data_IF_711109967238
#
_entry.id   IF_711109967238
#
_cell.length_a   1.000
_cell.length_b   1.000
_cell.length_c   1.000
_cell.angle_alpha   90.00
_cell.angle_beta   90.00
_cell.angle_gamma   90.00
#
_symmetry.space_group_name_H-M   'P 1'
#
loop_
_entity.id
_entity.type
_entity.pdbx_description
1 polymer ?
#
# COMPACT_ATOMS: atom_id res chain seq x y z
N UNK A 1 4.28 -31.81 -3.49
CA UNK A 1 4.51 -30.12 -3.45
C UNK A 1 3.24 -29.44 -3.88
N UNK A 2 3.29 -28.38 -2.72
CA UNK A 2 2.39 -27.37 -3.42
C UNK A 2 2.77 -26.59 -4.30
N UNK A 3 2.48 -26.45 -5.57
CA UNK A 3 2.68 -25.69 -6.58
C UNK A 3 2.23 -23.66 -6.63
N UNK A 4 3.66 -23.01 -6.37
CA UNK A 4 2.96 -21.71 -6.13
C UNK A 4 2.09 -21.06 -6.98
N UNK A 5 1.55 -20.02 -6.59
CA UNK A 5 0.84 -19.21 -7.12
C UNK A 5 1.39 -17.95 -7.67
N UNK A 6 0.91 -17.28 -8.76
CA UNK A 6 1.47 -15.83 -9.01
C UNK A 6 0.61 -14.82 -8.23
N UNK A 7 -0.62 -15.02 -7.56
CA UNK A 7 -1.01 -13.49 -7.16
C UNK A 7 -2.13 -14.28 -5.74
N UNK A 8 -1.78 -14.08 -4.71
CA UNK A 8 -1.48 -14.60 -3.50
C UNK A 8 -3.00 -13.49 -2.58
N UNK A 9 -3.86 -13.54 -1.57
CA UNK A 9 -4.65 -12.77 -0.68
C UNK A 9 -4.69 -13.84 0.62
N UNK A 10 -3.90 -12.45 1.27
CA UNK A 10 -3.97 -13.36 2.98
C UNK A 10 -4.54 -12.08 3.30
N UNK A 11 -6.03 -12.92 4.03
CA UNK A 11 -6.88 -12.68 4.81
C UNK A 11 -6.09 -12.70 6.63
N UNK A 12 -6.07 -11.47 7.52
CA UNK A 12 -5.88 -11.83 8.27
C UNK A 12 -7.10 -11.03 9.59
N UNK A 13 -6.95 -11.80 10.59
CA UNK A 13 -8.51 -11.44 11.47
C UNK A 13 -7.81 -10.84 13.07
N UNK A 14 -8.54 -9.97 13.37
CA UNK A 14 -8.64 -10.18 14.87
C UNK A 14 -8.06 -8.88 15.69
N UNK A 15 -8.00 -8.88 16.77
CA UNK A 15 -7.26 -7.33 17.45
C UNK A 15 -5.93 -7.61 16.88
N UNK A 16 -5.81 -5.99 16.97
CA UNK A 16 -4.07 -5.48 17.01
C UNK A 16 -2.75 -6.31 17.58
N UNK A 17 -3.21 -6.88 18.37
CA UNK A 17 -2.15 -7.40 19.61
C UNK A 17 -1.95 -8.48 18.89
N UNK A 18 -3.63 -9.26 18.80
CA UNK A 18 -3.43 -10.90 18.25
C UNK A 18 -2.66 -10.74 16.73
N UNK A 19 -3.08 -9.81 15.88
CA UNK A 19 -2.20 -9.55 14.68
C UNK A 19 -1.00 -9.29 14.45
N UNK A 20 -0.19 -8.63 15.77
CA UNK A 20 0.89 -7.83 15.51
C UNK A 20 1.62 -9.61 16.02
N UNK A 21 1.26 -10.30 17.09
CA UNK A 21 1.88 -11.57 16.83
C UNK A 21 1.88 -12.35 16.41
N UNK A 22 1.20 -12.76 15.51
CA UNK A 22 1.39 -13.98 14.06
C UNK A 22 1.51 -13.30 12.64
N UNK A 23 2.12 -12.15 12.70
CA UNK A 23 1.60 -11.12 11.06
C UNK A 23 2.96 -11.65 10.79
N UNK A 24 4.44 -11.74 11.36
CA UNK A 24 5.32 -12.24 10.31
C UNK A 24 5.04 -13.90 9.84
N UNK A 25 5.06 -14.51 11.06
CA UNK A 25 4.48 -15.75 10.53
C UNK A 25 3.66 -16.05 9.25
N UNK A 26 2.30 -15.63 9.53
CA UNK A 26 1.45 -15.67 8.43
C UNK A 26 2.01 -14.97 7.24
N UNK A 27 2.66 -13.81 7.15
CA UNK A 27 3.02 -13.32 5.81
C UNK A 27 4.37 -14.37 5.15
N UNK A 28 5.47 -14.68 6.24
CA UNK A 28 6.26 -16.06 5.33
C UNK A 28 5.67 -16.86 4.84
N UNK A 29 4.97 -17.57 5.39
CA UNK A 29 4.09 -18.90 5.17
C UNK A 29 3.15 -18.12 3.63
N UNK A 30 2.40 -17.53 3.55
CA UNK A 30 1.64 -16.81 2.67
C UNK A 30 2.53 -16.72 1.47
N UNK A 31 3.95 -16.26 1.83
CA UNK A 31 4.91 -15.38 0.64
C UNK A 31 5.68 -17.13 0.04
N UNK A 32 6.26 -17.85 0.74
CA UNK A 32 6.32 -18.73 0.36
C UNK A 32 5.75 -19.97 -0.89
N UNK A 33 5.00 -19.00 -1.01
CA UNK A 33 3.42 -20.09 -1.86
C UNK A 33 3.03 -18.65 -3.14
N UNK A 34 4.16 -17.61 -3.53
CA UNK A 34 3.39 -16.69 -4.07
C UNK A 34 4.53 -16.39 -4.51
N UNK A 35 4.82 -16.51 -6.49
CA UNK A 35 5.99 -15.59 -6.94
C UNK A 35 5.79 -14.14 -7.15
N UNK A 36 4.50 -13.78 -7.44
CA UNK A 36 4.65 -12.46 -7.93
C UNK A 36 3.92 -11.31 -6.85
N UNK A 37 2.88 -11.48 -6.26
CA UNK A 37 1.98 -10.35 -5.75
C UNK A 37 1.26 -11.02 -4.60
N UNK A 38 1.12 -10.33 -3.33
CA UNK A 38 0.44 -11.03 -2.14
C UNK A 38 -0.48 -9.53 -1.64
N UNK A 39 -1.64 -9.76 -1.97
CA UNK A 39 -2.51 -9.00 -1.12
C UNK A 39 -3.18 -9.20 0.04
N UNK A 40 -2.68 -8.24 1.45
CA UNK A 40 -2.84 -8.54 2.49
C UNK A 40 -4.17 -7.63 2.86
N UNK A 41 -5.38 -8.50 3.57
CA UNK A 41 -6.57 -7.70 3.52
C UNK A 41 -6.69 -8.14 5.29
N UNK A 42 -7.09 -7.06 6.02
CA UNK A 42 -7.38 -6.86 7.56
C UNK A 42 -9.06 -6.71 7.43
N UNK A 43 -9.44 -7.89 8.27
CA UNK A 43 -11.07 -7.99 8.69
C UNK A 43 -11.51 -7.14 9.52
N UNK A 44 -11.20 -7.06 10.38
CA UNK A 44 -11.36 -6.71 12.24
C UNK A 44 -10.65 -6.27 12.94
N UNK A 45 -9.69 -5.20 12.51
CA UNK A 45 -8.72 -4.45 13.09
C UNK A 45 -9.20 -2.99 13.48
N UNK A 46 -9.31 -3.10 14.69
CA UNK A 46 -9.68 -1.47 15.59
C UNK A 46 -8.01 -0.62 15.45
N UNK A 47 -7.22 -0.96 14.43
CA UNK A 47 -6.13 0.08 14.61
C UNK A 47 -4.99 0.09 13.15
N UNK A 48 -5.65 0.61 12.55
CA UNK A 48 -5.15 0.34 11.21
C UNK A 48 -3.75 1.33 11.14
N UNK A 49 -3.52 2.20 12.20
CA UNK A 49 -2.55 3.10 11.71
C UNK A 49 -1.21 2.21 12.73
N UNK A 50 -1.68 1.52 13.40
CA UNK A 50 -0.50 0.59 13.78
C UNK A 50 -0.34 -0.66 12.68
N UNK A 51 -1.30 -1.05 12.74
CA UNK A 51 -1.18 -2.98 11.07
C UNK A 51 -0.37 -2.68 10.21
N UNK A 52 -0.79 -0.94 9.59
CA UNK A 52 0.15 -0.89 8.14
C UNK A 52 1.54 -0.62 8.14
N UNK A 53 2.22 -0.04 9.06
CA UNK A 53 3.82 0.25 9.33
C UNK A 53 4.31 -1.45 9.60
N UNK A 54 3.36 -2.02 10.87
CA UNK A 54 4.02 -3.36 10.84
C UNK A 54 3.65 -4.62 9.71
N UNK A 55 2.81 -4.43 8.73
CA UNK A 55 2.46 -5.36 7.62
C UNK A 55 3.84 -5.11 6.75
N UNK A 56 4.40 -3.56 6.45
CA UNK A 56 5.20 -3.22 5.13
C UNK A 56 6.18 -3.22 6.71
N UNK A 57 6.58 -3.45 7.18
CA UNK A 57 8.11 -3.86 8.05
C UNK A 57 8.38 -5.32 7.72
N UNK A 58 7.40 -5.98 8.57
CA UNK A 58 7.32 -7.38 8.73
C UNK A 58 7.44 -7.86 7.15
N UNK A 59 6.79 -7.57 6.11
CA UNK A 59 7.07 -7.66 4.64
C UNK A 59 8.70 -7.49 3.89
N UNK A 60 9.32 -6.14 4.53
CA UNK A 60 10.70 -6.07 4.18
C UNK A 60 11.23 -6.61 4.62
N UNK A 61 11.28 -7.46 5.73
CA UNK A 61 12.40 -8.46 6.10
C UNK A 61 12.22 -10.22 5.25
N UNK A 62 11.15 -10.26 4.97
CA UNK A 62 10.91 -11.62 4.23
C UNK A 62 11.84 -11.99 2.50
N UNK A 63 13.03 -12.43 2.90
CA UNK A 63 13.45 -12.76 1.62
C UNK A 63 12.46 -12.96 0.17
N UNK A 64 12.19 -12.46 -0.50
CA UNK A 64 11.13 -12.78 -1.34
C UNK A 64 11.09 -11.44 -2.58
N UNK A 65 11.12 -12.14 -3.57
CA UNK A 65 10.94 -10.79 -4.59
C UNK A 65 9.11 -11.04 -4.58
N UNK A 66 8.20 -10.70 -3.78
CA UNK A 66 6.72 -10.68 -3.83
C UNK A 66 6.58 -9.41 -3.99
N UNK A 67 5.81 -8.85 -4.70
CA UNK A 67 5.05 -7.70 -3.97
C UNK A 67 3.87 -7.53 -2.87
N UNK A 68 4.51 -7.10 -1.86
CA UNK A 68 3.17 -6.62 -0.80
C UNK A 68 2.49 -5.88 -0.73
N UNK A 69 1.37 -5.85 -1.14
CA UNK A 69 0.01 -4.96 -1.10
C UNK A 69 -0.92 -5.04 -0.14
N UNK A 70 -1.43 -3.59 0.80
CA UNK A 70 -2.42 -3.93 1.90
C UNK A 70 -3.57 -3.63 0.81
N UNK A 71 -4.90 -4.39 1.23
CA UNK A 71 -5.99 -3.52 0.64
C UNK A 71 -6.74 -2.71 1.62
N UNK A 72 -7.59 -1.32 0.81
CA UNK A 72 -7.65 -0.35 1.84
C UNK A 72 -8.76 -0.20 1.56
N UNK A 73 -9.96 -0.82 1.21
CA UNK A 73 -11.36 -0.61 0.84
C UNK A 73 -11.63 -2.04 0.07
N UNK A 74 -13.23 -1.77 0.29
CA UNK A 74 -13.96 -3.12 -1.09
C UNK A 74 -13.23 -2.86 -2.33
N UNK A 75 -12.41 -3.28 -2.33
CA UNK A 75 -11.72 -4.24 -3.91
C UNK A 75 -12.15 -5.45 -4.42
N UNK A 76 -12.63 -5.58 -5.60
CA UNK A 76 -12.53 -6.77 -6.01
C UNK A 76 -10.84 -7.01 -6.43
N UNK A 77 -10.45 -8.40 -6.40
CA UNK A 77 -9.05 -8.64 -7.04
C UNK A 77 -9.27 -9.57 -7.41
N UNK A 78 -8.45 -9.92 -8.08
CA UNK A 78 -8.39 -11.41 -9.04
C UNK A 78 -7.16 -11.69 -8.55
N UNK A 79 -7.35 -12.91 -7.73
CA UNK A 79 -6.58 -14.03 -7.33
C UNK A 79 -6.54 -15.52 -7.61
N UNK A 80 -5.12 -16.04 -7.68
CA UNK A 80 -5.06 -17.55 -7.43
C UNK A 80 -5.16 -18.14 -6.64
N UNK A 81 -5.16 -17.84 -5.27
CA UNK A 81 -5.55 -18.52 -3.90
C UNK A 81 -5.70 -17.33 -3.05
N UNK A 82 -6.61 -17.77 -2.21
CA UNK A 82 -6.69 -17.06 -0.85
C UNK A 82 -6.06 -17.85 0.69
N UNK A 83 -5.65 -17.16 1.23
CA UNK A 83 -4.46 -17.90 2.71
C UNK A 83 -5.48 -16.83 3.93
N UNK A 84 -6.28 -17.85 4.95
CA UNK A 84 -6.60 -17.47 5.84
C UNK A 84 -5.94 -17.19 7.10
N UNK A 85 -6.33 -16.53 8.27
CA UNK A 85 -5.94 -17.01 9.10
C UNK A 85 -6.58 -17.79 10.68
N UNK A 86 -6.27 -18.81 10.67
CA UNK A 86 -7.45 -19.32 12.15
C UNK A 86 -7.99 -18.88 13.03
N UNK A 87 -9.30 -18.20 12.67
CA UNK A 87 -10.86 -18.08 13.73
C UNK A 87 -11.08 -19.74 14.09
N UNK A 88 -11.91 -19.92 14.70
CA UNK A 88 -12.30 -21.38 15.25
C UNK A 88 -14.11 -20.98 14.39
N UNK A 89 -14.52 -20.64 13.40
CA UNK A 89 -14.99 -20.96 12.69
C UNK A 89 -15.49 -22.19 11.87
N UNK A 90 -16.45 -23.21 12.33
CA UNK A 90 -16.71 -24.23 11.89
C UNK A 90 -16.81 -24.40 10.44
N UNK A 91 -17.36 -23.48 10.13
CA UNK A 91 -17.45 -23.23 7.93
C UNK A 91 -16.39 -23.06 7.66
N UNK A 92 -15.33 -22.49 7.88
CA UNK A 92 -13.45 -22.28 6.86
C UNK A 92 -12.83 -22.74 7.60
N UNK A 93 -12.00 -23.11 6.75
CA UNK A 93 -10.99 -24.11 6.85
C UNK A 93 -10.16 -23.25 7.35
N UNK A 94 -9.52 -24.36 8.77
CA UNK A 94 -7.95 -23.87 9.77
C UNK A 94 -6.28 -24.10 8.99
N UNK A 95 -6.26 -22.34 8.91
CA UNK A 95 -4.78 -22.55 8.76
C UNK A 95 -3.63 -23.41 9.09
N UNK A 96 -3.12 -23.85 8.69
CA UNK A 96 -2.66 -24.81 7.10
C UNK A 96 -3.45 -26.51 8.21
N UNK A 97 -4.66 -26.51 7.41
CA UNK A 97 -4.81 -28.02 6.98
C UNK A 97 -4.66 -28.19 5.36
N UNK A 98 -4.12 -28.40 4.86
CA UNK A 98 -4.13 -29.48 3.40
C UNK A 98 -5.64 -29.95 2.83
N UNK A 99 -6.15 -29.10 1.91
CA UNK A 99 -7.39 -29.12 1.35
C UNK A 99 -7.01 -27.75 0.35
N UNK A 100 -6.39 -28.45 -0.97
CA UNK A 100 -6.56 -27.41 -2.32
C UNK A 100 -7.77 -27.04 -2.31
N UNK A 101 -8.38 -25.95 -2.37
CA UNK A 101 -9.44 -25.70 -3.29
C UNK A 101 -8.70 -25.14 -4.06
N UNK A 102 -8.41 -26.24 -4.81
CA UNK A 102 -8.37 -25.75 -6.68
C UNK A 102 -9.41 -25.19 -7.09
N UNK A 103 -9.23 -23.91 -6.83
CA UNK A 103 -10.14 -22.96 -7.96
C UNK A 103 -9.28 -22.83 -9.05
N UNK A 104 -10.00 -24.06 -9.85
CA UNK A 104 -9.95 -23.73 -11.45
C UNK A 104 -10.62 -22.46 -12.01
N UNK A 105 -9.71 -21.56 -12.89
CA UNK A 105 -9.83 -19.81 -12.88
C UNK A 105 -9.85 -18.60 -11.95
N UNK A 106 -8.43 -18.28 -12.04
CA UNK A 106 -8.47 -16.93 -10.97
C UNK A 106 -10.23 -16.25 -10.90
N UNK A 107 -9.95 -16.10 -9.99
CA UNK A 107 -11.52 -16.03 -9.39
C UNK A 107 -11.40 -14.37 -8.90
N UNK A 108 -12.57 -13.93 -8.82
CA UNK A 108 -12.44 -12.56 -8.56
C UNK A 108 -12.97 -12.65 -7.20
N UNK A 109 -12.42 -11.89 -6.01
CA UNK A 109 -12.48 -12.33 -4.64
C UNK A 109 -12.93 -10.78 -4.61
N UNK A 110 -14.44 -11.22 -4.27
CA UNK A 110 -15.02 -9.45 -4.05
C UNK A 110 -14.59 -9.72 -2.04
N UNK A 111 -14.55 -8.41 -1.88
CA UNK A 111 -13.99 -7.95 -0.07
C UNK A 111 -15.32 -8.02 -0.03
N UNK A 112 -16.12 -8.68 0.99
CA UNK A 112 -17.68 -8.64 1.68
C UNK A 112 -16.87 -7.40 2.74
N UNK A 113 -16.62 -7.29 3.28
CA UNK A 113 -16.05 -6.81 4.75
C UNK A 113 -14.90 -5.75 4.27
N UNK A 114 -14.24 -4.74 3.97
CA UNK A 114 -13.55 -3.75 4.68
C UNK A 114 -13.35 -3.25 6.41
N UNK A 115 -12.62 -2.98 6.74
CA UNK A 115 -12.61 -1.95 8.51
C UNK A 115 -13.04 -0.71 7.82
N UNK A 116 -12.18 -0.54 6.73
CA UNK A 116 -12.05 1.17 6.82
C UNK A 116 -13.54 1.37 5.59
N UNK A 117 -14.55 0.57 5.32
CA UNK A 117 -15.44 1.10 3.71
C UNK A 117 -16.34 2.35 4.90
N UNK A 118 -15.99 2.22 6.34
CA UNK A 118 -17.28 2.89 7.36
C UNK A 118 -16.16 4.31 7.87
N UNK A 119 -15.36 4.22 7.17
CA UNK A 119 -14.65 5.59 8.38
C UNK A 119 -14.48 6.51 7.48
N UNK A 120 -14.88 7.32 7.94
CA UNK A 120 -14.78 8.98 7.49
C UNK A 120 -13.53 9.28 7.08
N UNK A 121 -13.10 9.63 5.77
CA UNK A 121 -11.24 9.77 5.87
C UNK A 121 -11.43 11.42 6.58
N UNK A 122 -10.27 11.72 6.79
CA UNK A 122 -10.30 13.13 8.07
C UNK A 122 -9.76 14.69 6.73
N UNK A 123 -9.42 13.72 5.32
CA UNK A 123 -9.21 15.04 4.26
C UNK A 123 -9.85 14.08 3.08
N UNK A 124 -9.74 15.76 2.38
CA UNK A 124 -10.86 15.14 0.93
C UNK A 124 -9.56 15.51 -0.39
N UNK A 125 -8.43 16.18 0.17
CA UNK A 125 -7.28 16.26 -1.14
C UNK A 125 -6.21 16.75 0.25
N UNK A 126 -4.69 15.47 -0.24
CA UNK A 126 -3.58 15.83 0.32
C UNK A 126 -2.89 15.47 -0.75
N UNK A 127 -1.39 16.11 -0.47
CA UNK A 127 -0.52 15.80 -1.13
C UNK A 127 0.56 15.29 -0.57
N UNK A 128 1.25 14.70 -1.08
CA UNK A 128 2.53 13.96 -0.98
C UNK A 128 3.94 14.33 -2.38
N UNK A 129 4.95 13.93 -1.94
CA UNK A 129 6.13 14.11 -3.14
C UNK A 129 7.14 13.44 -2.57
N UNK A 130 8.00 12.86 -3.49
CA UNK A 130 8.65 11.65 -3.21
C UNK A 130 9.38 11.83 -4.96
N UNK A 131 10.71 10.72 -4.75
CA UNK A 131 11.40 10.13 -6.59
C UNK A 131 10.88 9.41 -7.05
N UNK A 132 9.82 7.95 -6.17
CA UNK A 132 9.11 6.83 -6.35
C UNK A 132 9.82 6.04 -7.46
N UNK A 133 11.17 6.01 -7.72
CA UNK A 133 11.47 5.07 -8.19
C UNK A 133 11.77 3.84 -7.34
N UNK A 134 11.21 2.47 -8.23
CA UNK A 134 10.94 1.20 -8.09
C UNK A 134 10.54 1.17 -6.78
N UNK A 135 9.20 1.38 -6.41
CA UNK A 135 8.80 1.09 -5.18
C UNK A 135 8.39 0.24 -4.63
N UNK A 136 9.12 0.44 -3.28
CA UNK A 136 9.59 -0.59 -2.29
C UNK A 136 8.69 -0.27 -1.33
N UNK A 137 8.75 -0.80 -0.14
CA UNK A 137 7.82 -1.17 0.69
C UNK A 137 7.82 0.47 1.59
N UNK A 138 8.56 1.18 2.01
CA UNK A 138 8.23 2.38 2.41
C UNK A 138 7.69 3.30 1.86
N UNK A 139 7.58 3.02 0.04
CA UNK A 139 6.85 4.41 -0.50
C UNK A 139 5.57 3.66 -0.45
N UNK A 140 5.27 2.21 -0.84
CA UNK A 140 3.92 1.78 -0.50
C UNK A 140 3.59 1.92 0.86
N UNK A 141 4.33 2.30 2.08
CA UNK A 141 3.31 2.80 3.09
C UNK A 141 2.91 4.06 3.28
N UNK A 142 3.86 5.20 2.32
CA UNK A 142 3.67 6.13 2.57
C UNK A 142 2.32 6.65 1.21
N UNK A 143 2.45 5.79 0.23
CA UNK A 143 0.88 6.29 -0.40
C UNK A 143 -0.27 5.41 0.15
N UNK A 144 -0.14 4.43 1.04
CA UNK A 144 -1.36 3.79 1.69
C UNK A 144 -1.52 4.15 2.66
N UNK A 145 -0.64 5.75 3.62
CA UNK A 145 -1.19 6.32 4.23
C UNK A 145 -2.23 7.60 3.76
N UNK A 146 -1.31 7.95 2.44
CA UNK A 146 -2.38 8.74 1.77
C UNK A 146 -3.77 8.45 1.52
N UNK A 147 -3.96 7.26 1.16
CA UNK A 147 -5.22 6.48 0.66
C UNK A 147 -5.74 6.21 1.80
N UNK A 148 -5.36 5.90 3.33
CA UNK A 148 -6.17 6.01 4.25
C UNK A 148 -6.57 7.28 4.32
N UNK A 149 -6.22 7.83 4.83
CA UNK A 149 -6.25 9.10 5.17
C UNK A 149 -7.54 10.40 4.09
N UNK A 150 -7.40 9.90 2.93
CA UNK A 150 -7.87 10.80 1.89
C UNK A 150 -8.71 10.05 1.00
N UNK A 151 -9.54 10.84 0.06
CA UNK A 151 -10.50 10.73 -1.09
C UNK A 151 -9.52 11.32 -2.76
N UNK A 152 -8.76 11.94 -2.24
CA UNK A 152 -8.32 12.61 -3.56
C UNK A 152 -6.70 13.03 -3.10
N UNK A 153 -5.64 12.41 -4.09
CA UNK A 153 -4.28 12.46 -4.04
C UNK A 153 -3.34 13.18 -4.83
N UNK A 154 -2.90 14.37 -4.85
CA UNK A 154 -2.03 14.78 -5.56
C UNK A 154 -0.46 14.67 -4.99
N UNK A 155 0.14 13.55 -6.32
CA UNK A 155 1.44 13.21 -6.20
C UNK A 155 2.60 13.65 -6.74
N UNK A 156 3.78 14.74 -6.11
CA UNK A 156 5.13 15.73 -6.64
C UNK A 156 5.51 14.21 -7.10
N UNK A 157 6.46 13.81 -8.29
CA UNK A 157 7.11 12.74 -8.74
C UNK A 157 8.55 13.68 -9.27
N UNK A 158 9.63 13.75 -8.32
CA UNK A 158 10.55 14.42 -8.33
C UNK A 158 11.46 14.36 -9.47
N UNK A 159 12.23 14.94 -10.44
CA UNK A 159 12.71 14.91 -11.79
C UNK A 159 13.48 16.07 -12.22
N UNK A 160 14.70 15.85 -13.27
CA UNK A 160 15.39 16.97 -13.38
C UNK A 160 16.57 16.89 -12.26
N UNK A 161 16.85 18.22 -11.91
CA UNK A 161 17.47 18.40 -11.13
C UNK A 161 17.73 18.06 -9.58
N UNK A 162 16.47 17.73 -9.16
CA UNK A 162 16.17 17.14 -8.00
C UNK A 162 16.34 15.76 -7.42
N UNK A 163 16.58 14.89 -9.00
CA UNK A 163 17.07 13.31 -8.70
C UNK A 163 18.94 13.41 -8.92
N UNK A 164 19.18 14.50 -9.47
CA UNK A 164 20.64 13.95 -9.48
C UNK A 164 21.66 13.99 -8.58
N UNK A 165 21.20 14.27 -7.63
CA UNK A 165 21.53 14.27 -5.89
C UNK A 165 21.68 12.54 -5.22
N UNK A 166 20.81 11.97 -5.84
CA UNK A 166 20.57 10.10 -5.48
C UNK A 166 21.55 9.56 -6.03
N UNK A 167 22.08 9.02 -5.36
CA UNK A 167 23.32 7.86 -6.12
C UNK A 167 22.83 6.77 -6.64
N UNK A 168 23.05 6.68 -8.14
CA UNK A 168 22.90 5.84 -9.28
C UNK A 168 21.66 6.81 -9.77
N UNK A 169 21.82 8.13 -10.09
CA UNK A 169 20.18 8.44 -10.51
C UNK A 169 20.07 8.06 -12.18
N UNK A 170 21.22 7.74 -12.81
CA UNK A 170 20.95 7.94 -14.18
C UNK A 170 20.56 6.66 -14.75
N UNK A 171 20.58 5.59 -13.81
CA UNK A 171 19.85 4.11 -13.02
C UNK A 171 18.22 4.27 -13.00
N UNK A 172 17.48 5.37 -12.81
CA UNK A 172 16.43 5.83 -12.10
C UNK A 172 15.44 5.36 -13.39
N UNK A 173 14.23 4.82 -13.33
CA UNK A 173 13.22 4.63 -14.11
C UNK A 173 12.63 6.19 -14.56
N UNK A 174 12.13 6.34 -16.11
CA UNK A 174 11.56 7.54 -16.55
C UNK A 174 10.51 8.12 -15.85
N UNK A 175 10.84 8.93 -15.93
CA UNK A 175 9.63 10.37 -14.89
C UNK A 175 8.32 9.38 -15.55
N UNK A 176 7.62 9.79 -16.62
CA UNK A 176 6.66 8.74 -17.08
C UNK A 176 6.07 7.59 -16.42
N UNK A 177 7.29 6.34 -16.22
CA UNK A 177 7.40 5.53 -15.29
C UNK A 177 6.93 5.14 -14.01
N UNK A 178 7.83 6.09 -13.61
CA UNK A 178 7.82 6.73 -11.94
C UNK A 178 6.24 6.94 -11.26
N UNK A 179 5.99 8.17 -12.44
CA UNK A 179 4.63 8.43 -12.42
C UNK A 179 3.24 7.50 -12.61
N UNK A 180 3.32 6.22 -13.35
CA UNK A 180 2.26 5.86 -13.72
C UNK A 180 2.80 4.15 -12.86
N UNK A 181 3.69 3.89 -12.41
CA UNK A 181 3.41 3.19 -11.29
C UNK A 181 2.91 3.88 -9.55
N UNK A 182 3.21 4.86 -9.55
CA UNK A 182 2.31 5.13 -8.36
C UNK A 182 0.76 5.46 -8.41
N UNK A 183 0.78 5.88 -9.72
CA UNK A 183 -1.18 5.70 -9.82
C UNK A 183 -1.77 4.44 -10.10
N UNK A 184 -1.22 3.71 -10.32
CA UNK A 184 -1.18 2.21 -10.37
C UNK A 184 -1.10 1.47 -9.18
N UNK A 185 -0.21 1.82 -8.60
CA UNK A 185 -0.19 1.11 -6.81
C UNK A 185 -1.51 1.64 -6.46
N UNK A 186 -1.75 3.28 -6.15
CA UNK A 186 -2.74 3.79 -5.53
C UNK A 186 -4.52 2.73 -5.98
N UNK A 187 -4.67 2.98 -7.64
CA UNK A 187 -5.24 2.48 -8.08
C UNK A 187 -5.38 0.80 -7.24
N UNK A 188 -4.46 0.13 -7.90
CA UNK A 188 -4.08 -1.30 -7.28
C UNK A 188 -4.50 -1.34 -5.63
N UNK A 189 -4.40 -0.91 -4.94
CA UNK A 189 -5.02 -1.16 -3.29
C UNK A 189 -6.21 -0.22 -2.90
N UNK A 190 -6.95 0.72 -3.80
CA UNK A 190 -7.96 1.31 -3.50
C UNK A 190 -8.72 1.95 -4.41
N UNK A 191 -10.10 1.37 -4.73
CA UNK A 191 -11.11 1.89 -6.30
C UNK A 191 -11.84 3.74 -5.38
N UNK A 192 -11.47 4.05 -4.17
CA UNK A 192 -12.46 5.23 -3.82
C UNK A 192 -11.24 6.53 -4.06
N UNK A 193 -10.47 6.50 -4.09
CA UNK A 193 -9.71 7.19 -4.31
C UNK A 193 -8.39 7.63 -5.44
N UNK A 194 -8.79 8.81 -5.70
CA UNK A 194 -8.44 9.37 -7.15
C UNK A 194 -7.25 10.20 -7.02
N UNK A 195 -6.16 9.25 -7.49
CA UNK A 195 -4.72 9.90 -7.98
C UNK A 195 -3.98 10.45 -8.78
N UNK A 196 -3.64 11.60 -8.41
CA UNK A 196 -3.09 12.01 -10.05
C UNK A 196 -1.64 12.51 -9.40
N UNK A 197 -0.97 11.95 -10.67
CA UNK A 197 0.96 11.97 -10.39
C UNK A 197 0.57 13.66 -11.44
N UNK A 198 2.30 14.35 -10.70
CA UNK A 198 2.65 15.77 -11.58
C UNK A 198 4.19 15.39 -11.30
N UNK A 199 5.41 15.69 -12.16
CA UNK A 199 6.69 15.43 -12.28
C UNK A 199 6.45 17.33 -11.78
N UNK A 200 7.70 17.27 -10.95
CA UNK A 200 8.16 18.46 -9.95
C UNK A 200 9.58 18.28 -9.74
N UNK A 201 10.25 19.61 -10.21
CA UNK A 201 11.42 19.83 -10.21
C UNK A 201 11.98 21.00 -9.53
N UNK A 202 11.19 21.70 -8.39
CA UNK A 202 11.24 21.81 -7.58
C UNK A 202 10.93 21.70 -5.91
N UNK A 203 11.10 21.69 -4.74
CA UNK A 203 10.63 21.49 -3.71
C UNK A 203 8.98 21.55 -3.08
N UNK A 204 8.39 22.58 -4.10
CA UNK A 204 7.26 23.24 -4.33
C UNK A 204 5.93 22.21 -4.47
N UNK A 205 6.27 22.27 -5.88
CA UNK A 205 5.48 21.80 -6.73
C UNK A 205 4.20 22.36 -6.87
N UNK A 206 3.06 21.79 -7.00
CA UNK A 206 1.72 22.40 -7.09
C UNK A 206 0.86 22.27 -5.80
N UNK A 207 1.83 22.16 -4.72
CA UNK A 207 1.10 22.44 -3.55
C UNK A 207 1.28 24.30 -3.10
N UNK A 208 2.25 24.94 -3.53
CA UNK A 208 2.11 26.20 -3.45
C UNK A 208 0.65 27.16 -3.61
N UNK A 209 -0.05 26.13 -5.09
CA UNK A 209 -1.14 27.06 -5.90
C UNK A 209 -2.18 26.22 -5.75
N UNK A 210 -2.33 24.72 -5.45
CA UNK A 210 -3.56 24.36 -4.75
C UNK A 210 -3.94 24.54 -3.44
N UNK A 211 -4.87 25.69 -3.79
CA UNK A 211 -5.73 26.01 -2.51
C UNK A 211 -6.56 25.22 -1.85
N UNK A 212 -7.28 23.83 -2.59
CA UNK A 212 -7.45 23.19 -1.96
C UNK A 212 -6.70 21.77 -1.26
N UNK A 213 -5.79 21.58 -0.86
CA UNK A 213 -4.59 20.85 -0.56
C UNK A 213 -5.32 21.13 1.31
N UNK A 214 -5.56 20.14 1.92
CA UNK A 214 -5.75 20.05 3.43
C UNK A 214 -4.82 19.37 4.28
N UNK A 215 -4.06 18.15 4.04
CA UNK A 215 -2.49 18.11 4.64
C UNK A 215 -1.66 17.78 3.63
N UNK A 216 -0.64 17.60 3.81
CA UNK A 216 0.59 17.08 3.51
C UNK A 216 1.11 16.16 3.82
N UNK A 217 1.31 14.87 3.30
CA UNK A 217 1.41 13.71 3.57
C UNK A 217 2.95 13.36 3.99
N UNK A 218 3.81 13.12 4.51
CA UNK A 218 5.54 13.10 4.53
C UNK A 218 5.80 12.00 5.52
N UNK A 219 7.15 11.49 5.07
CA UNK A 219 7.89 10.47 5.25
C UNK A 219 9.25 11.52 6.37
N UNK A 220 9.56 10.80 7.15
CA UNK A 220 10.65 11.37 7.74
C UNK A 220 11.95 12.11 6.70
N UNK A 221 12.30 11.54 5.54
CA UNK A 221 12.92 11.93 4.40
C UNK A 221 12.63 13.53 3.82
N UNK A 222 10.90 13.68 4.08
CA UNK A 222 10.60 14.94 3.30
C UNK A 222 9.64 16.11 4.30
N UNK A 223 10.07 15.66 5.64
CA UNK A 223 9.31 16.45 6.61
C UNK A 223 10.20 18.04 6.14
N UNK A 224 11.14 18.00 6.05
CA UNK A 224 11.73 19.10 5.59
C UNK A 224 11.16 20.48 4.68
N UNK A 225 10.56 19.20 3.78
CA UNK A 225 10.09 20.06 2.25
C UNK A 225 8.65 20.25 2.89
N UNK A 226 8.30 19.87 3.37
CA UNK A 226 6.61 19.94 4.13
C UNK A 226 6.70 21.08 4.45
N UNK A 227 7.49 21.37 5.87
CA UNK A 227 8.25 22.72 6.27
C UNK A 227 8.04 24.03 5.64
N UNK A 228 8.94 23.78 4.18
CA UNK A 228 9.27 24.87 3.52
C UNK A 228 7.88 25.33 2.94
N UNK A 229 7.39 24.04 2.70
CA UNK A 229 6.08 24.84 1.65
C UNK A 229 4.64 25.28 2.75
N UNK A 230 4.64 25.00 3.63
CA UNK A 230 4.12 25.49 5.20
C UNK A 230 4.15 27.37 4.94
N UNK A 231 5.67 27.52 5.41
CA UNK A 231 5.94 28.58 5.42
C UNK A 231 5.58 29.38 4.52
N UNK A 232 6.18 28.67 2.74
CA UNK A 232 5.98 29.71 1.73
C UNK A 232 4.16 30.16 1.60
N UNK A 233 3.70 28.90 2.29
CA UNK A 233 2.06 29.32 2.34
C UNK A 233 1.25 30.19 3.42
N UNK A 234 2.51 30.48 4.05
CA UNK A 234 2.27 30.95 5.46
C UNK A 234 1.41 30.78 6.22
N UNK A 235 1.17 29.35 6.42
CA UNK A 235 0.51 28.47 7.68
C UNK A 235 1.25 28.71 8.84
#
# INVERSE_FOLDING_TARGET
MVVPVNIGLLIIRGNTNNVKRKLQRLLELAASKVTQKLYVHLEESDSFEELLPAIYLSAACIKSEVDFRVLLDRKTVQVDKVFYDKIKDPDQPPFPIFNEVKLNFSTKFNLIKAPFDFIEKPFRHVVLGGAFDKLHNGHKLLLSEAVFRSTKITCGVTDGDMIKKKVLYELMEPIKTRCANVENFVKDISENVNCITVPIYDAFGPSIEDNKCEAIIVSDETIKGAEAVNDKRKL
#
